data_IF_409351979568
#
_entry.id   IF_409351979568
#
_cell.length_a   1.000
_cell.length_b   1.000
_cell.length_c   1.000
_cell.angle_alpha   90.00
_cell.angle_beta   90.00
_cell.angle_gamma   90.00
#
_symmetry.space_group_name_H-M   'P 1'
#
loop_
_entity.id
_entity.type
_entity.pdbx_description
1 polymer ?
#
# COMPACT_ATOMS: atom_id res chain seq x y z
N UNK A 1 6.31 -21.03 10.17
CA UNK A 1 5.00 -20.09 11.04
C UNK A 1 4.84 -19.26 10.24
N UNK A 2 4.13 -18.51 10.10
CA UNK A 2 3.47 -17.28 10.13
C UNK A 2 3.91 -16.34 11.43
N UNK A 3 4.28 -15.49 11.58
CA UNK A 3 4.87 -14.54 11.97
C UNK A 3 3.68 -13.84 12.67
N UNK A 4 3.37 -13.48 13.94
CA UNK A 4 2.40 -12.86 14.54
C UNK A 4 2.91 -11.99 15.38
N UNK A 5 2.85 -10.50 15.25
CA UNK A 5 2.89 -9.38 15.99
C UNK A 5 1.81 -8.64 16.38
N UNK A 6 0.94 -8.56 17.64
CA UNK A 6 -0.09 -8.38 18.60
C UNK A 6 0.66 -7.44 19.35
N UNK A 7 -0.06 -5.78 19.41
CA UNK A 7 0.08 -4.94 19.73
C UNK A 7 0.85 -3.58 19.30
N UNK A 8 1.43 -3.99 18.19
CA UNK A 8 2.21 -2.79 17.16
C UNK A 8 1.37 -1.56 16.74
N UNK A 9 0.27 -2.59 16.01
CA UNK A 9 -0.47 -1.41 16.17
C UNK A 9 -1.98 -1.44 17.02
N UNK A 10 -3.04 -0.23 16.32
CA UNK A 10 -3.90 0.04 17.22
C UNK A 10 -5.02 0.38 16.19
N UNK A 11 -6.53 0.39 16.63
CA UNK A 11 -7.57 0.88 15.85
C UNK A 11 -8.46 1.39 17.57
N UNK A 12 -8.27 2.98 17.17
CA UNK A 12 -8.71 3.95 18.18
C UNK A 12 -8.64 3.12 19.83
N UNK A 13 -6.73 2.93 20.00
CA UNK A 13 -6.31 2.38 20.91
C UNK A 13 -6.68 1.18 21.36
N UNK A 14 -7.50 0.35 20.70
CA UNK A 14 -7.55 -1.29 20.69
C UNK A 14 -6.47 -2.16 19.82
N UNK A 15 -5.57 -2.84 20.58
CA UNK A 15 -4.65 -3.32 20.04
C UNK A 15 -4.97 -4.46 18.77
N UNK A 16 -4.21 -4.48 17.57
CA UNK A 16 -4.12 -5.43 16.63
C UNK A 16 -3.20 -6.39 16.67
N UNK A 17 -3.58 -6.96 15.69
CA UNK A 17 -2.16 -8.38 15.75
C UNK A 17 -2.26 -8.48 13.88
N UNK A 18 -0.87 -7.97 13.33
CA UNK A 18 -0.62 -7.89 12.25
C UNK A 18 -0.11 -9.56 11.87
N UNK A 19 0.00 -10.19 10.92
CA UNK A 19 0.44 -11.28 10.36
C UNK A 19 1.77 -10.75 9.45
N UNK A 20 2.84 -11.38 9.34
CA UNK A 20 3.76 -11.17 8.64
C UNK A 20 4.86 -11.02 9.32
N UNK A 21 5.63 -10.43 8.19
CA UNK A 21 7.20 -9.78 8.31
C UNK A 21 7.27 -8.20 8.74
N UNK A 22 8.28 -7.97 9.70
CA UNK A 22 8.17 -5.98 9.69
C UNK A 22 9.53 -6.20 8.58
N UNK A 23 8.86 -5.45 6.94
CA UNK A 23 10.26 -5.54 6.89
C UNK A 23 10.94 -3.76 6.74
N UNK A 24 12.13 -3.74 6.56
CA UNK A 24 12.83 -2.84 6.72
C UNK A 24 13.31 -2.06 5.79
N UNK A 25 14.27 -0.86 5.39
CA UNK A 25 15.01 -0.08 4.62
C UNK A 25 16.11 -0.98 4.30
N UNK A 26 16.65 -1.40 3.14
CA UNK A 26 17.16 -2.55 2.47
C UNK A 26 17.12 -3.91 2.72
N UNK A 27 16.04 -4.04 2.61
CA UNK A 27 14.97 -5.34 2.25
C UNK A 27 15.05 -5.71 1.03
N UNK A 28 14.95 -6.38 0.89
CA UNK A 28 14.46 -7.20 -0.92
C UNK A 28 12.80 -7.30 -0.41
N UNK A 29 11.80 -6.00 -1.64
CA UNK A 29 10.38 -6.34 -1.65
C UNK A 29 9.88 -7.38 -1.85
N UNK A 30 9.23 -8.08 -1.16
CA UNK A 30 8.51 -9.74 -1.30
C UNK A 30 7.60 -9.32 -3.09
N UNK A 31 8.01 -10.84 -3.76
CA UNK A 31 6.53 -10.86 -5.11
C UNK A 31 5.13 -10.67 -4.51
N UNK A 32 4.58 -10.36 -5.23
CA UNK A 32 2.97 -10.00 -5.01
C UNK A 32 2.71 -10.61 -6.14
N UNK A 33 0.75 -10.89 -5.65
CA UNK A 33 0.27 -10.89 -7.11
C UNK A 33 -1.38 -10.69 -6.88
N UNK A 34 -1.43 -9.64 -6.90
CA UNK A 34 -2.93 -8.69 -6.60
C UNK A 34 -3.74 -8.03 -8.16
N UNK A 35 -4.97 -8.31 -7.00
CA UNK A 35 -5.94 -8.14 -8.53
C UNK A 35 -6.48 -6.70 -8.96
N UNK A 36 -5.89 -6.00 -10.31
CA UNK A 36 -6.13 -5.03 -10.63
C UNK A 36 -7.40 -4.90 -11.42
N UNK A 37 -8.50 -5.98 -11.59
CA UNK A 37 -9.87 -5.96 -11.78
C UNK A 37 -10.20 -7.69 -11.80
N UNK A 38 -11.35 -7.61 -12.12
CA UNK A 38 -11.91 -9.26 -11.18
C UNK A 38 -11.24 -10.30 -12.39
N UNK A 39 -10.11 -9.97 -13.29
CA UNK A 39 -10.01 -11.46 -14.25
C UNK A 39 -8.61 -10.41 -15.18
N UNK A 40 -7.94 -9.29 -14.06
CA UNK A 40 -6.28 -9.17 -13.99
C UNK A 40 -6.06 -8.97 -13.11
N UNK A 41 -5.01 -9.56 -13.07
CA UNK A 41 -3.70 -9.65 -12.01
C UNK A 41 -2.42 -9.00 -12.44
N UNK A 42 -2.10 -8.33 -11.41
CA UNK A 42 -0.39 -8.34 -11.71
C UNK A 42 0.32 -8.27 -10.70
N UNK A 43 1.59 -8.32 -10.95
CA UNK A 43 2.81 -9.04 -9.76
C UNK A 43 3.86 -7.75 -9.55
N UNK A 44 4.54 -7.44 -9.08
CA UNK A 44 5.41 -6.95 -8.26
C UNK A 44 6.67 -6.80 -9.81
N UNK A 45 7.17 -7.46 -10.67
CA UNK A 45 7.47 -7.55 -11.83
C UNK A 45 7.10 -6.71 -13.01
N UNK A 46 5.53 -6.04 -13.35
CA UNK A 46 4.99 -5.86 -14.02
C UNK A 46 5.12 -4.49 -14.18
N UNK A 47 5.91 -4.16 -13.06
CA UNK A 47 6.28 -2.56 -12.52
C UNK A 47 8.02 -2.36 -12.68
N UNK A 48 8.34 -3.49 -13.22
CA UNK A 48 10.26 -3.65 -13.38
C UNK A 48 10.57 -2.51 -13.85
N UNK A 49 11.88 -2.03 -13.23
CA UNK A 49 12.60 -0.54 -13.81
C UNK A 49 11.93 0.80 -13.79
N UNK A 50 10.78 0.76 -12.47
CA UNK A 50 10.48 1.96 -12.16
C UNK A 50 10.18 1.43 -10.26
N UNK A 51 10.66 3.24 -10.30
CA UNK A 51 10.30 3.20 -8.66
C UNK A 51 8.83 3.04 -8.29
N UNK A 52 8.61 1.91 -7.12
CA UNK A 52 7.41 2.19 -6.62
C UNK A 52 6.75 2.99 -5.59
N UNK A 53 6.16 4.00 -5.78
CA UNK A 53 5.56 4.51 -4.13
C UNK A 53 3.71 3.12 -4.10
N UNK A 54 4.47 2.64 -2.96
CA UNK A 54 3.00 1.85 -2.48
C UNK A 54 2.49 2.22 -1.68
N UNK A 55 1.31 2.72 -1.56
CA UNK A 55 0.50 3.19 -0.37
C UNK A 55 -0.87 2.35 -0.51
N UNK A 56 -0.55 1.86 1.51
CA UNK A 56 -1.98 0.65 1.58
C UNK A 56 -2.88 1.17 2.62
N UNK A 57 -3.90 0.56 2.32
CA UNK A 57 -5.39 1.21 2.69
C UNK A 57 -6.04 0.18 3.41
N UNK A 58 -6.31 0.56 4.57
CA UNK A 58 -7.46 -0.55 5.39
C UNK A 58 -8.72 -0.51 4.22
N UNK A 59 -9.14 0.42 3.71
CA UNK A 59 -10.07 0.61 2.89
C UNK A 59 -10.88 1.65 2.29
N UNK A 60 -10.73 1.86 1.04
CA UNK A 60 -11.11 3.05 0.37
C UNK A 60 -12.44 4.43 0.52
N UNK A 61 -13.52 3.08 0.94
CA UNK A 61 -14.47 3.56 1.65
C UNK A 61 -14.68 4.31 2.87
N UNK A 62 -13.56 5.19 3.61
CA UNK A 62 -13.26 5.75 4.55
C UNK A 62 -12.80 7.13 4.29
N UNK A 63 -13.12 7.99 5.66
CA UNK A 63 -12.38 9.29 4.93
C UNK A 63 -10.74 9.57 4.85
N UNK A 64 -9.72 8.71 5.61
CA UNK A 64 -8.72 8.89 6.15
C UNK A 64 -7.75 8.16 4.92
N UNK A 65 -8.33 7.29 3.82
CA UNK A 65 -7.83 6.37 3.03
C UNK A 65 -8.25 7.24 1.43
N UNK A 66 -9.72 7.81 1.87
CA UNK A 66 -9.97 8.23 0.52
C UNK A 66 -8.66 9.29 0.51
N UNK A 67 -8.77 10.54 1.15
CA UNK A 67 -7.73 11.50 1.45
C UNK A 67 -6.43 10.95 1.32
N UNK A 68 -5.81 9.91 1.39
CA UNK A 68 -4.89 9.04 1.00
C UNK A 68 -4.09 9.26 -0.32
N UNK A 69 -5.69 8.43 -0.80
CA UNK A 69 -5.08 7.72 -2.22
C UNK A 69 -5.33 9.40 -3.29
N UNK A 70 -6.06 10.73 -2.25
CA UNK A 70 -6.18 11.38 -3.41
C UNK A 70 -4.95 11.99 -3.24
N UNK A 71 -4.41 11.88 -2.10
CA UNK A 71 -3.24 13.04 -1.88
C UNK A 71 -1.59 12.38 -2.81
N UNK A 72 -2.21 11.19 -3.04
CA UNK A 72 -0.67 10.75 -3.66
C UNK A 72 -1.20 10.39 -5.06
N UNK A 73 -2.58 10.77 -5.82
CA UNK A 73 -3.20 10.82 -7.44
C UNK A 73 -2.12 12.21 -7.78
N UNK A 74 -2.75 13.50 -6.66
CA UNK A 74 -2.15 14.96 -6.82
C UNK A 74 -0.54 15.15 -6.93
N UNK A 75 0.25 13.75 -6.11
CA UNK A 75 1.49 13.97 -6.22
C UNK A 75 1.98 13.01 -7.48
N UNK A 76 1.66 11.95 -7.88
CA UNK A 76 2.26 11.49 -8.62
C UNK A 76 2.23 12.57 -9.95
N UNK A 77 1.22 12.93 -10.30
CA UNK A 77 1.67 14.10 -11.62
C UNK A 77 3.11 14.73 -11.72
N UNK A 78 3.75 15.19 -10.16
CA UNK A 78 4.70 15.76 -10.58
C UNK A 78 6.16 14.92 -10.16
N UNK A 79 6.47 13.39 -9.77
CA UNK A 79 6.92 12.47 -9.67
C UNK A 79 7.41 12.04 -10.85
N UNK A 80 7.08 12.34 -11.96
CA UNK A 80 7.19 11.58 -13.19
C UNK A 80 7.22 9.91 -13.92
N UNK A 81 7.63 9.97 -14.63
CA UNK A 81 7.47 8.31 -15.10
C UNK A 81 8.08 7.74 -15.19
N UNK A 82 9.07 7.53 -14.45
CA UNK A 82 10.07 6.56 -13.80
C UNK A 82 9.76 5.88 -12.37
N UNK A 83 8.22 6.69 -11.95
CA UNK A 83 7.79 6.65 -10.62
C UNK A 83 6.11 6.35 -11.07
N UNK A 84 5.75 4.74 -10.20
CA UNK A 84 4.13 4.02 -10.06
C UNK A 84 3.75 4.31 -9.06
N UNK A 85 2.85 5.05 -8.70
CA UNK A 85 1.93 4.97 -7.53
C UNK A 85 0.79 3.84 -7.23
N UNK A 86 1.16 2.97 -6.87
CA UNK A 86 0.14 1.73 -6.30
C UNK A 86 -0.53 1.83 -5.13
N UNK A 87 -1.92 1.86 -4.86
CA UNK A 87 -2.90 1.92 -3.85
C UNK A 87 -3.18 0.55 -3.71
N UNK A 88 -2.65 -0.07 -2.63
CA UNK A 88 -3.38 -1.45 -2.33
C UNK A 88 -4.67 -1.26 -1.00
N UNK A 89 -5.71 -2.71 -1.56
CA UNK A 89 -6.29 -2.75 -0.14
C UNK A 89 -6.78 -3.92 -0.28
N UNK A 90 -7.58 -4.61 0.82
CA UNK A 90 -8.49 -5.71 0.55
C UNK A 90 -10.08 -5.64 -0.20
N UNK A 91 -10.48 -3.83 -0.37
CA UNK A 91 -11.26 -3.68 -1.11
C UNK A 91 -11.43 -4.76 -2.65
N UNK A 92 -12.68 -4.67 -2.78
CA UNK A 92 -13.03 -5.32 -4.22
C UNK A 92 -12.83 -4.62 -5.16
N UNK A 93 -11.79 -5.10 -6.21
CA UNK A 93 -11.61 -4.63 -7.49
C UNK A 93 -12.95 -3.64 -7.99
N UNK A 94 -13.72 -3.84 -7.90
CA UNK A 94 -14.90 -3.17 -8.55
C UNK A 94 -15.60 -2.16 -6.93
N UNK A 95 -15.28 -1.87 -6.34
CA UNK A 95 -15.33 -1.07 -5.01
C UNK A 95 -14.03 0.25 -5.26
N UNK A 96 -12.82 -0.29 -5.79
CA UNK A 96 -12.16 0.74 -6.02
C UNK A 96 -12.22 1.61 -7.28
N UNK A 97 -12.67 0.39 -8.33
CA UNK A 97 -13.18 0.98 -9.45
C UNK A 97 -13.71 2.29 -9.72
N UNK A 98 -15.15 1.97 -8.80
CA UNK A 98 -16.33 3.34 -8.81
C UNK A 98 -15.92 4.16 -8.09
N UNK A 99 -14.86 3.82 -6.92
CA UNK A 99 -14.21 5.26 -6.51
C UNK A 99 -13.72 5.89 -7.24
N UNK A 100 -12.37 5.26 -8.01
CA UNK A 100 -11.89 6.34 -9.11
C UNK A 100 -12.68 7.05 -9.79
N UNK A 101 -13.47 6.47 -10.56
CA UNK A 101 -14.85 6.63 -11.20
C UNK A 101 -15.29 7.89 -10.53
N UNK A 102 -15.78 7.84 -9.62
CA UNK A 102 -16.70 8.84 -8.77
C UNK A 102 -15.32 10.43 -8.32
N UNK A 103 -14.32 9.94 -8.10
CA UNK A 103 -13.50 10.67 -7.22
C UNK A 103 -12.35 11.68 -8.35
N UNK A 104 -12.39 11.09 -9.37
CA UNK A 104 -11.91 12.06 -10.92
C UNK A 104 -10.30 11.21 -10.26
N UNK A 105 -9.88 9.90 -9.86
CA UNK A 105 -8.75 9.71 -9.65
C UNK A 105 -7.60 8.63 -10.64
N UNK A 106 -7.07 9.21 -11.39
CA UNK A 106 -6.81 8.48 -12.60
C UNK A 106 -4.64 8.06 -12.83
N UNK A 107 -3.97 9.11 -12.28
CA UNK A 107 -2.74 8.66 -12.18
C UNK A 107 -2.14 7.32 -10.87
N UNK A 108 -2.81 7.28 -10.45
CA UNK A 108 -2.67 5.46 -9.09
C UNK A 108 -3.03 4.57 -10.03
N UNK A 109 -2.10 3.31 -9.95
CA UNK A 109 -2.72 2.03 -10.07
C UNK A 109 -3.76 1.75 -8.64
N UNK A 110 -4.82 1.30 -8.74
CA UNK A 110 -5.82 0.58 -7.73
C UNK A 110 -5.03 -1.21 -7.65
N UNK A 111 -4.99 -1.73 -6.49
CA UNK A 111 -4.68 -3.41 -6.55
C UNK A 111 -5.94 -3.63 -5.21
N UNK A 112 -6.28 -4.79 -5.51
CA UNK A 112 -6.88 -5.47 -4.65
C UNK A 112 -5.98 -7.04 -4.15
N UNK A 113 -6.08 -6.76 -2.98
CA UNK A 113 -5.26 -7.79 -2.53
C UNK A 113 -6.54 -9.12 -1.91
N UNK A 114 -7.86 -9.11 -1.93
CA UNK A 114 -8.86 -9.53 -1.64
C UNK A 114 -8.74 -10.97 -1.45
N UNK A 115 -8.16 -11.38 -2.78
CA UNK A 115 -8.47 -13.26 -2.95
C UNK A 115 -7.65 -13.56 -2.27
N UNK A 116 -6.16 -13.63 -1.65
CA UNK A 116 -5.44 -14.16 -1.66
C UNK A 116 -4.63 -13.68 0.06
N UNK A 117 -4.56 -12.69 0.27
CA UNK A 117 -4.05 -11.42 1.25
C UNK A 117 -2.99 -12.01 1.46
N UNK A 118 -2.00 -12.20 -0.16
CA UNK A 118 -0.79 -12.23 -0.12
C UNK A 118 -0.10 -11.21 0.12
N UNK A 119 0.09 -10.14 -0.41
CA UNK A 119 0.47 -8.92 -0.29
C UNK A 119 0.78 -8.55 1.45
N UNK A 120 -0.85 -8.56 2.48
CA UNK A 120 -1.07 -8.13 3.26
C UNK A 120 0.36 -9.17 4.30
N UNK A 121 0.20 -10.31 3.96
CA UNK A 121 0.98 -11.54 4.74
C UNK A 121 2.35 -11.10 3.88
N UNK A 122 3.07 -10.76 3.27
CA UNK A 122 4.21 -10.87 2.84
C UNK A 122 5.06 -9.31 3.36
N UNK A 123 3.97 -8.35 3.47
CA UNK A 123 4.80 -7.19 3.45
C UNK A 123 4.33 -6.53 5.04
N UNK A 124 3.53 -7.92 5.87
CA UNK A 124 3.39 -7.53 7.39
C UNK A 124 2.38 -6.68 7.67
N UNK A 125 1.78 -6.45 7.06
CA UNK A 125 0.25 -5.36 6.97
C UNK A 125 -1.45 -6.10 7.53
N UNK A 126 -1.05 -7.61 7.08
CA UNK A 126 -2.44 -8.13 7.29
C UNK A 126 -2.50 -8.15 8.54
N UNK A 127 -3.98 -7.30 8.57
CA UNK A 127 -4.54 -7.45 10.28
C UNK A 127 -5.59 -8.82 10.57
N UNK A 128 -5.31 -9.33 11.85
CA UNK A 128 -5.65 -11.03 11.92
C UNK A 128 -7.12 -10.49 11.93
N UNK A 129 -8.12 -9.56 12.86
CA UNK A 129 -9.05 -9.35 13.26
C UNK A 129 -9.90 -8.68 12.60
N UNK A 130 -9.63 -8.37 10.99
CA UNK A 130 -10.54 -7.81 10.42
C UNK A 130 -10.50 -8.24 8.95
N UNK A 131 -9.49 -9.12 8.47
CA UNK A 131 -9.01 -9.67 7.27
C UNK A 131 -8.76 -8.45 6.47
N UNK A 132 -7.95 -7.07 6.72
CA UNK A 132 -7.93 -5.85 6.10
C UNK A 132 -6.72 -5.98 5.95
N UNK A 133 -6.09 -5.07 5.55
CA UNK A 133 -4.41 -4.29 5.67
C UNK A 133 -4.40 -2.82 5.85
N UNK A 134 -3.57 -2.99 7.06
CA UNK A 134 -2.89 -2.07 8.15
C UNK A 134 -2.46 -0.71 7.26
N UNK A 135 -2.44 0.32 7.54
CA UNK A 135 -2.44 1.34 6.84
C UNK A 135 -0.65 1.93 6.73
N UNK A 136 0.39 1.70 5.67
CA UNK A 136 1.28 1.74 5.47
C UNK A 136 1.94 1.96 4.14
N UNK A 137 3.33 2.55 4.03
CA UNK A 137 3.34 2.75 2.83
C UNK A 137 4.94 2.26 2.84
N UNK A 138 4.98 2.19 1.52
CA UNK A 138 6.26 1.24 1.03
C UNK A 138 7.11 2.50 0.00
N UNK A 139 7.94 2.47 0.34
CA UNK A 139 8.87 3.17 -1.28
C UNK A 139 9.85 1.82 -2.10
N UNK A 140 9.87 1.74 -3.10
CA UNK A 140 10.64 0.54 -3.48
C UNK A 140 11.47 1.17 -5.14
N UNK A 141 12.62 0.54 -4.80
CA UNK A 141 13.23 0.96 -6.17
C UNK A 141 12.90 0.86 -7.25
N UNK A 142 13.88 0.66 -8.36
CA UNK A 142 13.98 -0.09 -9.39
C UNK A 142 14.15 -1.55 -9.24
N UNK A 143 15.79 -1.88 -8.38
CA UNK A 143 15.57 -3.11 -8.27
C UNK A 143 14.72 -3.88 -7.16
N UNK A 144 13.81 -3.39 -6.84
CA UNK A 144 13.07 -3.80 -5.67
C UNK A 144 13.17 -3.80 -4.30
N UNK A 145 14.24 -3.19 -4.19
CA UNK A 145 14.68 -2.56 -2.76
C UNK A 145 13.73 -1.79 -1.69
N UNK A 146 13.61 -2.07 -0.84
CA UNK A 146 13.41 -1.25 -0.12
C UNK A 146 13.58 -0.06 0.39
N UNK A 147 13.44 1.02 0.10
CA UNK A 147 14.23 2.71 0.19
C UNK A 147 13.66 3.29 1.51
N UNK A 148 12.41 3.24 1.76
CA UNK A 148 11.59 3.96 3.02
C UNK A 148 10.43 2.75 3.54
N UNK A 149 9.89 2.29 4.32
CA UNK A 149 8.90 1.86 5.02
C UNK A 149 8.25 3.25 6.16
N UNK A 150 7.02 2.77 6.29
CA UNK A 150 6.50 3.22 6.91
C UNK A 150 5.08 2.38 7.64
N UNK A 151 5.09 1.61 8.45
CA UNK A 151 3.97 1.45 9.51
C UNK A 151 3.10 2.01 10.32
N UNK A 152 2.24 2.79 10.74
CA UNK A 152 1.54 2.71 11.27
C UNK A 152 0.76 2.46 12.49
N UNK A 153 1.10 3.14 13.64
CA UNK A 153 0.73 2.65 15.10
C UNK A 153 -0.21 2.83 15.79
N UNK A 154 -1.37 3.53 14.81
CA UNK A 154 -2.80 3.86 15.09
C UNK A 154 -3.14 3.88 13.28
N UNK A 155 -4.40 3.07 12.69
CA UNK A 155 -4.90 3.00 11.88
C UNK A 155 -5.88 4.04 11.24
N UNK A 156 -6.44 4.57 12.17
CA UNK A 156 -7.06 6.29 11.94
C UNK A 156 -6.03 7.32 11.63
N UNK A 157 -4.69 7.40 12.10
CA UNK A 157 -3.65 8.79 11.53
C UNK A 157 -3.80 8.15 10.03
N UNK A 158 -2.91 9.50 9.83
CA UNK A 158 -2.37 9.45 7.95
C UNK A 158 -0.81 9.22 8.34
N UNK A 159 -0.37 9.24 7.27
CA UNK A 159 1.02 8.15 7.08
C UNK A 159 1.47 9.91 6.65
N UNK A 160 3.16 9.68 6.81
CA UNK A 160 3.87 11.10 6.54
C UNK A 160 3.87 11.43 4.81
N UNK A 161 3.14 11.58 4.30
CA UNK A 161 2.99 12.04 3.28
C UNK A 161 4.61 12.22 2.23
N UNK A 162 4.69 13.78 3.14
CA UNK A 162 5.89 14.62 2.31
C UNK A 162 7.70 13.70 2.86
N UNK A 163 7.23 12.73 4.06
CA UNK A 163 8.53 11.88 3.96
C UNK A 163 8.54 11.07 3.03
N UNK A 164 7.50 10.45 2.35
CA UNK A 164 7.14 9.30 1.56
C UNK A 164 7.34 10.70 -0.39
N UNK A 165 6.93 11.35 -0.25
CA UNK A 165 7.12 11.98 -1.60
C UNK A 165 8.76 12.26 -1.59
N UNK A 166 9.07 12.52 -0.37
CA UNK A 166 10.89 12.95 -0.61
C UNK A 166 11.64 11.94 -0.68
N UNK A 167 11.37 10.71 -0.17
CA UNK A 167 11.96 9.70 -0.38
C UNK A 167 12.11 9.02 -1.99
N UNK A 168 10.91 9.21 -2.32
CA UNK A 168 11.10 8.96 -4.25
C UNK A 168 11.56 9.96 -4.78
N UNK A 169 11.67 11.02 -4.34
CA UNK A 169 12.30 12.31 -5.60
C UNK A 169 13.98 12.20 -4.81
N UNK A 170 14.74 11.08 -4.39
CA UNK A 170 15.81 11.11 -4.02
C UNK A 170 16.11 9.48 -4.94
N UNK A 171 15.39 9.18 -5.11
CA UNK A 171 15.60 7.73 -6.28
C UNK A 171 15.41 8.22 -8.00
N UNK A 172 14.81 9.49 -8.43
CA UNK A 172 14.60 9.77 -9.77
C UNK A 172 15.31 10.67 -10.48
#
# INVERSE_FOLDING_TARGET
MTQERTGVATLKGNPLTLVGPELKVGDQAPDFTLCKSLGEYVSLNDYAGKVKLISVIPSIDTGVCEAQTRRFNEAAAALGDKVVVLTVSADLPFAQARWCGASGVDKVVMLSDYKDNNFGLAYGVFIKEFALDMRSIFIVDENNVIQYVEYLSEMSNHPDYDAAIAAVKQLV
#
